data_IF_180151445524
#
_entry.id   IF_180151445524
#
_cell.length_a   1.000
_cell.length_b   1.000
_cell.length_c   1.000
_cell.angle_alpha   90.00
_cell.angle_beta   90.00
_cell.angle_gamma   90.00
#
_symmetry.space_group_name_H-M   'P 1'
#
loop_
_entity.id
_entity.type
_entity.pdbx_description
1 polymer ?
#
# COMPACT_ATOMS: atom_id res chain seq x y z
N UNK A 1 -48.74 -29.69 1.91
CA UNK A 1 -48.83 -28.01 1.18
C UNK A 1 -47.63 -27.58 2.28
N UNK A 2 -46.37 -27.44 1.54
CA UNK A 2 -44.62 -26.77 2.28
C UNK A 2 -44.58 -25.55 1.38
N UNK A 3 -44.80 -24.22 2.08
CA UNK A 3 -44.74 -22.98 1.06
C UNK A 3 -43.05 -22.54 1.32
N UNK A 4 -42.20 -22.69 0.46
CA UNK A 4 -40.73 -22.50 0.34
C UNK A 4 -40.84 -21.16 0.82
N UNK A 5 -40.18 -20.82 2.36
CA UNK A 5 -39.35 -19.53 2.73
C UNK A 5 -38.24 -19.29 1.51
N UNK A 6 -38.53 -18.14 0.65
CA UNK A 6 -37.86 -17.65 -0.06
C UNK A 6 -36.53 -17.14 0.32
N UNK A 7 -35.49 -18.20 0.34
CA UNK A 7 -33.87 -17.78 0.93
C UNK A 7 -33.52 -16.90 0.17
N UNK A 8 -33.40 -15.67 1.31
CA UNK A 8 -32.83 -14.54 -0.18
C UNK A 8 -31.58 -14.52 0.65
N UNK A 9 -30.52 -15.49 -0.26
CA UNK A 9 -29.14 -15.33 -0.31
C UNK A 9 -28.18 -14.73 -0.98
N UNK A 10 -28.82 -13.19 -1.06
CA UNK A 10 -27.95 -12.09 -1.83
C UNK A 10 -26.98 -11.43 -0.12
N UNK A 11 -26.52 -12.56 0.11
CA UNK A 11 -25.34 -12.18 0.99
C UNK A 11 -24.54 -11.07 0.95
N UNK A 12 -24.66 -9.95 1.34
CA UNK A 12 -24.04 -8.78 1.31
C UNK A 12 -22.51 -9.03 1.01
N UNK A 13 -21.61 -8.64 -0.33
CA UNK A 13 -20.95 -8.93 -0.93
C UNK A 13 -19.89 -7.90 -0.02
N UNK A 14 -18.98 -8.71 0.32
CA UNK A 14 -17.91 -7.63 1.27
C UNK A 14 -17.64 -6.89 0.25
N UNK A 15 -17.51 -5.70 0.23
CA UNK A 15 -16.94 -4.20 0.01
C UNK A 15 -15.46 -4.30 -0.48
N UNK A 16 -14.97 -4.56 -1.78
CA UNK A 16 -13.35 -4.70 -1.94
C UNK A 16 -13.23 -3.37 -2.50
N UNK A 17 -12.47 -2.55 -2.07
CA UNK A 17 -11.59 -0.91 -2.48
C UNK A 17 -11.11 -1.33 -3.91
N UNK A 18 -11.31 -0.85 -4.90
CA UNK A 18 -10.11 -0.76 -6.52
C UNK A 18 -9.27 -0.22 -6.22
N UNK A 19 -9.20 1.21 -5.98
CA UNK A 19 -8.28 1.97 -5.66
C UNK A 19 -7.70 1.56 -4.82
N UNK A 20 -5.93 1.52 -4.76
CA UNK A 20 -5.01 1.76 -3.87
C UNK A 20 -4.14 2.98 -3.43
N UNK A 21 -4.50 4.21 -2.85
CA UNK A 21 -4.01 5.48 -2.29
C UNK A 21 -3.50 5.69 -1.75
N UNK A 22 -2.36 5.83 -1.26
CA UNK A 22 -1.46 6.59 -0.13
C UNK A 22 -2.01 7.54 0.90
N UNK A 23 -2.05 7.34 1.93
CA UNK A 23 -2.38 8.63 3.00
C UNK A 23 -1.19 8.89 3.76
N UNK A 24 -0.48 8.24 4.51
CA UNK A 24 0.82 8.23 5.10
C UNK A 24 1.66 7.11 5.11
N UNK A 25 2.98 7.23 5.26
CA UNK A 25 4.12 6.29 5.44
C UNK A 25 4.68 6.62 6.70
N UNK A 26 4.77 5.46 7.47
CA UNK A 26 5.87 4.84 8.67
C UNK A 26 6.52 3.97 8.50
N UNK A 27 7.52 4.20 9.35
CA UNK A 27 8.65 3.15 9.26
C UNK A 27 9.20 2.92 10.97
N UNK A 28 9.39 1.45 11.21
CA UNK A 28 10.55 0.93 12.01
C UNK A 28 11.78 0.81 11.40
N UNK A 29 12.71 0.18 12.34
CA UNK A 29 14.16 -0.58 12.03
C UNK A 29 14.06 -1.57 10.63
N UNK A 30 12.70 -2.36 10.41
CA UNK A 30 12.63 -3.79 9.31
C UNK A 30 11.72 -2.85 8.54
N UNK A 31 10.86 -2.39 8.58
CA UNK A 31 9.94 -2.48 7.61
C UNK A 31 9.03 -1.19 7.66
N UNK A 32 8.89 -0.73 5.96
CA UNK A 32 7.92 0.49 5.78
C UNK A 32 6.61 -0.17 6.04
N UNK A 33 5.73 0.60 6.63
CA UNK A 33 4.27 0.67 6.32
C UNK A 33 3.74 1.85 5.29
N UNK A 34 2.76 1.69 4.64
CA UNK A 34 2.04 2.52 4.11
C UNK A 34 0.13 2.36 3.98
N UNK A 35 -0.01 3.55 4.79
CA UNK A 35 -1.73 3.63 5.09
C UNK A 35 -2.24 4.28 4.13
N UNK A 36 -2.97 3.15 3.63
CA UNK A 36 -4.06 3.64 2.04
C UNK A 36 -5.30 4.29 2.96
N UNK A 37 -6.04 5.37 1.83
CA UNK A 37 -7.12 5.57 2.03
C UNK A 37 -8.58 5.08 2.54
N UNK A 38 -8.18 4.01 2.06
CA UNK A 38 -9.63 2.77 1.81
C UNK A 38 -9.47 2.22 3.37
N UNK A 39 -8.33 2.34 4.24
CA UNK A 39 -7.98 1.48 5.47
C UNK A 39 -6.88 0.61 5.29
N UNK A 40 -6.67 0.03 4.61
CA UNK A 40 -5.84 -0.85 4.59
C UNK A 40 -4.04 -0.25 4.96
N UNK A 41 -3.17 -0.93 5.39
CA UNK A 41 -2.13 -1.03 5.68
C UNK A 41 -1.32 -2.12 4.70
N UNK A 42 -0.24 -1.47 4.25
CA UNK A 42 0.58 -2.63 3.41
C UNK A 42 2.07 -2.41 4.20
N UNK A 43 2.57 -3.42 4.41
CA UNK A 43 3.59 -3.75 5.00
C UNK A 43 4.57 -4.35 4.08
N UNK A 44 5.76 -3.65 3.91
CA UNK A 44 6.97 -4.32 3.37
C UNK A 44 8.51 -4.08 3.75
N UNK A 45 8.78 -5.54 3.96
CA UNK A 45 10.99 -5.13 4.25
C UNK A 45 11.79 -3.84 3.80
N UNK A 46 11.67 -3.38 4.48
CA UNK A 46 12.94 -1.57 4.87
C UNK A 46 13.76 -1.99 3.56
N UNK A 47 14.36 -3.30 3.78
CA UNK A 47 15.56 -4.32 2.69
C UNK A 47 15.09 -4.04 1.66
N UNK A 48 14.18 -3.85 0.93
CA UNK A 48 13.48 -4.14 -0.40
C UNK A 48 13.83 -2.42 -1.50
N UNK A 49 14.11 -1.41 -0.63
CA UNK A 49 14.34 -0.53 -1.22
C UNK A 49 16.03 0.32 -0.31
N UNK A 50 17.05 0.00 -1.15
CA UNK A 50 17.81 0.40 -0.84
C UNK A 50 18.67 1.53 -0.19
N UNK A 51 18.33 2.23 -0.82
CA UNK A 51 18.26 3.74 -0.81
C UNK A 51 17.56 4.13 0.73
N UNK A 52 16.40 3.61 1.05
CA UNK A 52 15.46 4.17 2.28
C UNK A 52 16.35 3.43 3.34
N UNK A 53 16.45 2.22 2.87
CA UNK A 53 17.56 1.59 3.79
C UNK A 53 18.32 2.35 4.66
N UNK A 54 19.04 3.07 3.86
CA UNK A 54 20.64 3.42 3.69
C UNK A 54 20.00 4.98 4.79
N UNK A 55 18.84 5.20 4.72
CA UNK A 55 18.53 6.61 4.47
C UNK A 55 18.36 7.07 6.12
N UNK A 56 18.54 7.81 6.74
CA UNK A 56 18.37 8.66 8.41
C UNK A 56 16.89 8.65 8.53
N UNK A 57 16.46 8.54 9.69
CA UNK A 57 15.15 7.91 10.16
C UNK A 57 14.31 9.76 9.98
N UNK A 58 15.12 11.02 9.89
CA UNK A 58 14.43 11.93 8.97
C UNK A 58 14.21 12.62 7.93
N UNK A 59 15.59 11.56 7.18
CA UNK A 59 15.15 11.57 5.55
C UNK A 59 13.76 10.95 5.14
N UNK A 60 13.59 9.23 5.88
CA UNK A 60 13.20 8.42 5.77
C UNK A 60 11.26 9.59 5.88
N UNK A 61 11.32 10.35 7.24
CA UNK A 61 10.18 11.09 7.49
C UNK A 61 9.88 11.98 6.63
N UNK A 62 10.80 12.64 5.61
CA UNK A 62 10.59 13.85 4.68
C UNK A 62 10.13 12.83 3.14
N UNK A 63 8.75 12.78 3.38
CA UNK A 63 8.01 12.30 2.18
C UNK A 63 7.36 12.93 1.87
N UNK A 64 6.99 13.17 0.42
CA UNK A 64 5.67 13.65 -0.35
C UNK A 64 4.63 12.39 -1.21
N UNK A 65 3.76 13.07 -1.14
CA UNK A 65 2.73 12.24 -1.62
C UNK A 65 2.46 12.83 -3.04
N UNK A 66 2.59 11.95 -4.26
CA UNK A 66 1.99 12.53 -5.28
C UNK A 66 0.95 11.56 -5.81
N UNK A 67 0.78 12.37 -6.76
CA UNK A 67 -0.57 11.90 -8.34
C UNK A 67 -1.61 11.32 -6.92
N UNK A 68 -2.00 12.05 -6.31
CA UNK A 68 -3.08 12.12 -5.64
C UNK A 68 -3.54 11.08 -4.81
N UNK A 69 -2.28 10.26 -4.55
CA UNK A 69 -1.67 9.23 -3.46
C UNK A 69 -1.26 7.88 -4.05
N UNK A 70 -0.93 8.22 -5.35
CA UNK A 70 -0.70 7.02 -6.47
C UNK A 70 1.09 7.09 -6.25
N UNK A 71 2.03 7.95 -6.06
CA UNK A 71 3.15 7.89 -5.87
C UNK A 71 3.70 8.32 -4.55
N UNK A 72 4.67 7.82 -3.98
CA UNK A 72 5.44 8.42 -2.45
C UNK A 72 7.14 9.02 -3.49
N UNK A 73 7.62 9.79 -3.05
CA UNK A 73 8.63 11.00 -3.36
C UNK A 73 9.50 10.94 -2.00
N UNK A 74 10.93 10.82 -2.54
CA UNK A 74 11.65 11.52 -1.05
C UNK A 74 12.75 12.34 -1.38
N UNK A 75 12.68 13.55 -1.72
CA UNK A 75 14.17 14.30 -2.58
C UNK A 75 15.36 14.71 -1.86
N UNK A 76 14.96 13.76 -0.22
CA UNK A 76 16.47 14.24 0.18
C UNK A 76 17.42 13.21 -0.34
N UNK A 77 16.75 11.59 -1.08
CA UNK A 77 17.22 10.19 -1.77
C UNK A 77 17.11 10.17 -2.81
N UNK A 78 16.42 11.36 -3.86
CA UNK A 78 15.64 10.70 -4.79
C UNK A 78 15.11 9.66 -5.15
N UNK A 79 14.18 9.21 -3.84
CA UNK A 79 13.96 7.80 -4.27
C UNK A 79 12.17 7.97 -4.82
N UNK A 80 11.69 6.82 -6.19
CA UNK A 80 10.51 7.37 -6.21
C UNK A 80 9.44 5.89 -5.98
N UNK A 81 8.32 5.70 -5.03
CA UNK A 81 7.95 4.44 -5.05
C UNK A 81 6.26 4.54 -5.59
N UNK A 82 5.44 3.73 -6.56
CA UNK A 82 4.79 3.31 -7.18
C UNK A 82 3.78 2.64 -6.11
N UNK A 83 2.89 2.76 -5.87
CA UNK A 83 1.83 2.21 -4.91
C UNK A 83 0.99 1.18 -5.31
N UNK A 84 1.19 1.13 -6.49
CA UNK A 84 0.50 0.28 -7.54
C UNK A 84 1.36 -0.81 -7.50
N UNK A 85 2.39 -0.31 -7.46
CA UNK A 85 3.80 -1.62 -7.90
C UNK A 85 3.97 -1.94 -6.54
N UNK A 86 3.97 -1.56 -5.37
CA UNK A 86 3.77 -2.30 -3.95
C UNK A 86 2.49 -3.29 -4.00
N UNK A 87 1.30 -2.91 -4.13
CA UNK A 87 0.38 -3.52 -4.65
C UNK A 87 0.00 -5.00 -5.57
N UNK A 88 0.96 -4.71 -6.23
CA UNK A 88 0.87 -6.14 -7.86
C UNK A 88 1.72 -6.91 -7.12
N UNK A 89 2.54 -7.37 -5.58
CA UNK A 89 3.87 -8.13 -5.84
C UNK A 89 4.35 -8.11 -7.24
N UNK A 90 5.92 -7.78 -6.50
CA UNK A 90 6.78 -8.37 -8.03
C UNK A 90 7.21 -9.21 -7.39
N UNK A 91 6.85 -10.24 -8.95
CA UNK A 91 7.68 -11.25 -9.52
C UNK A 91 9.08 -10.51 -10.11
N UNK A 92 9.86 -9.99 -9.93
CA UNK A 92 11.05 -9.50 -10.45
C UNK A 92 11.92 -10.21 -11.36
N UNK A 93 11.93 -11.63 -11.70
CA UNK A 93 12.00 -12.38 -12.05
C UNK A 93 11.48 -13.08 -13.68
N UNK A 94 10.67 -12.90 -13.90
CA UNK A 94 9.76 -13.38 -15.20
C UNK A 94 9.81 -12.27 -16.06
N UNK A 95 10.15 -10.92 -16.35
CA UNK A 95 11.02 -10.49 -17.42
C UNK A 95 11.86 -11.20 -18.49
#
# INVERSE_FOLDING_TARGET
>A
MSTLAKNNRNAARAYVPTSALAKSVEFDDEMMRVHLTDGRIVSVPLIWFPLLSDATPEQRAHYEIGGGGTSLHWPDIDEDISVAGLMAGADWQSM
#
